data_IF_812806013376
#
_entry.id   IF_812806013376
#
_cell.length_a   1.000
_cell.length_b   1.000
_cell.length_c   1.000
_cell.angle_alpha   90.00
_cell.angle_beta   90.00
_cell.angle_gamma   90.00
#
_symmetry.space_group_name_H-M   'P 1'
#
loop_
_entity.id
_entity.type
_entity.pdbx_description
1 polymer ?
#
# COMPACT_ATOMS: atom_id res chain seq x y z
N UNK A 1 71.93 -13.64 -7.38
CA UNK A 1 71.59 -12.07 -7.62
C UNK A 1 70.33 -11.68 -8.02
N UNK A 2 69.50 -12.08 -8.94
CA UNK A 2 68.67 -11.46 -9.56
C UNK A 2 66.94 -11.92 -8.54
N UNK A 3 67.30 -12.67 -7.68
CA UNK A 3 65.64 -12.82 -7.04
C UNK A 3 65.85 -11.82 -6.19
N UNK A 4 66.56 -11.31 -4.79
CA UNK A 4 66.97 -10.33 -4.35
C UNK A 4 66.57 -8.92 -4.58
N UNK A 5 66.73 -8.40 -6.12
CA UNK A 5 66.57 -7.39 -6.47
C UNK A 5 65.06 -7.14 -7.14
N UNK A 6 64.16 -8.15 -7.14
CA UNK A 6 63.15 -8.58 -7.73
C UNK A 6 62.17 -8.19 -6.72
N UNK A 7 62.42 -8.57 -5.22
CA UNK A 7 61.48 -8.66 -4.53
C UNK A 7 60.47 -7.06 -3.96
N UNK A 8 60.86 -6.10 -4.23
CA UNK A 8 60.33 -4.68 -4.04
C UNK A 8 59.28 -4.87 -4.89
N UNK A 9 59.63 -5.46 -6.62
CA UNK A 9 58.33 -4.97 -7.23
C UNK A 9 57.59 -6.40 -7.26
N UNK A 10 57.63 -7.61 -6.71
CA UNK A 10 57.21 -8.57 -6.38
C UNK A 10 56.17 -8.11 -5.45
N UNK A 11 56.59 -7.47 -4.18
CA UNK A 11 55.52 -7.04 -3.37
C UNK A 11 54.59 -5.67 -3.75
N UNK A 12 55.27 -5.11 -5.00
CA UNK A 12 54.47 -3.94 -5.36
C UNK A 12 52.97 -4.60 -5.82
N UNK A 13 53.47 -5.45 -6.53
CA UNK A 13 52.44 -6.48 -7.51
C UNK A 13 51.38 -7.15 -6.34
N UNK A 14 52.05 -7.84 -5.17
CA UNK A 14 51.11 -8.14 -4.24
C UNK A 14 50.07 -7.40 -3.64
N UNK A 15 50.86 -5.98 -3.19
CA UNK A 15 50.09 -4.96 -2.43
C UNK A 15 48.64 -4.09 -3.56
N UNK A 16 49.42 -3.67 -4.93
CA UNK A 16 48.86 -3.66 -5.79
C UNK A 16 47.29 -4.47 -5.74
N UNK A 17 47.83 -5.59 -6.43
CA UNK A 17 46.20 -6.96 -6.91
C UNK A 17 45.23 -6.61 -5.46
N UNK A 18 45.92 -6.94 -3.98
CA UNK A 18 45.07 -6.57 -3.14
C UNK A 18 44.28 -5.88 -2.70
N UNK A 19 45.04 -4.61 -3.10
CA UNK A 19 44.10 -3.33 -2.88
C UNK A 19 43.31 -3.13 -4.14
N UNK A 20 43.42 -3.40 -5.39
CA UNK A 20 42.71 -3.53 -6.24
C UNK A 20 41.35 -4.74 -6.05
N UNK A 21 41.54 -5.85 -5.30
CA UNK A 21 40.69 -6.97 -5.20
C UNK A 21 39.51 -6.33 -4.31
N UNK A 22 40.59 -5.46 -2.95
CA UNK A 22 39.59 -5.15 -2.24
C UNK A 22 38.19 -3.79 -2.48
N UNK A 23 39.37 -2.88 -3.65
CA UNK A 23 38.50 -2.04 -4.03
C UNK A 23 37.09 -2.11 -4.92
N UNK A 24 37.49 -3.01 -5.62
CA UNK A 24 36.17 -4.28 -6.25
C UNK A 24 35.22 -4.45 -5.71
N UNK A 25 35.44 -5.36 -4.35
CA UNK A 25 34.64 -6.20 -3.69
C UNK A 25 34.11 -5.16 -3.16
N UNK A 26 34.10 -3.72 -2.84
CA UNK A 26 33.78 -2.99 -1.96
C UNK A 26 32.91 -2.39 -2.86
N UNK A 27 33.03 -1.66 -4.24
CA UNK A 27 32.35 -1.13 -5.63
C UNK A 27 31.22 -2.54 -5.71
N UNK A 28 31.26 -3.69 -5.83
CA UNK A 28 30.27 -4.88 -5.75
C UNK A 28 29.65 -4.87 -5.28
N UNK A 29 29.99 -4.77 -3.49
CA UNK A 29 28.95 -4.78 -2.56
C UNK A 29 27.73 -3.57 -2.02
N UNK A 30 28.20 -2.59 -2.55
CA UNK A 30 27.66 -0.95 -2.90
C UNK A 30 26.86 -1.14 -4.13
N UNK A 31 27.03 -1.51 -5.08
CA UNK A 31 26.21 -1.93 -6.16
C UNK A 31 25.05 -3.14 -5.72
N UNK A 32 25.50 -4.17 -5.70
CA UNK A 32 24.07 -5.47 -5.09
C UNK A 32 23.28 -4.74 -3.40
N UNK A 33 24.11 -4.04 -2.80
CA UNK A 33 22.89 -2.92 -1.80
C UNK A 33 21.71 -2.00 -2.49
N UNK A 34 22.42 -1.71 -3.46
CA UNK A 34 21.79 -0.45 -4.15
C UNK A 34 20.53 -1.05 -5.11
N UNK A 35 21.08 -2.29 -5.97
CA UNK A 35 20.04 -3.24 -6.69
C UNK A 35 19.20 -3.85 -6.09
N UNK A 36 19.51 -4.35 -4.74
CA UNK A 36 18.51 -4.99 -4.02
C UNK A 36 17.64 -3.94 -3.03
N UNK A 37 17.84 -2.91 -2.73
CA UNK A 37 17.08 -1.53 -2.41
C UNK A 37 16.28 -0.65 -3.13
N UNK A 38 16.47 -0.77 -4.54
CA UNK A 38 15.46 -1.03 -5.53
C UNK A 38 14.80 -1.47 -5.70
N UNK A 39 14.86 -3.39 -5.79
CA UNK A 39 13.75 -4.45 -6.05
C UNK A 39 12.98 -4.21 -4.67
N UNK A 40 13.80 -4.11 -3.20
CA UNK A 40 12.67 -4.10 -2.12
C UNK A 40 11.37 -2.81 -2.68
N UNK A 41 12.19 -1.39 -2.95
CA UNK A 41 11.34 -0.31 -2.99
C UNK A 41 10.02 -0.64 -4.73
N UNK A 42 10.05 -1.37 -5.63
CA UNK A 42 9.63 -1.79 -6.40
C UNK A 42 8.61 -2.59 -5.81
N UNK A 43 9.02 -3.71 -5.18
CA UNK A 43 8.11 -4.67 -4.34
C UNK A 43 6.72 -4.33 -3.37
N UNK A 44 7.71 -3.16 -2.59
CA UNK A 44 6.99 -2.62 -1.89
C UNK A 44 5.85 -1.40 -2.56
N UNK A 45 5.83 -1.10 -3.29
CA UNK A 45 5.01 0.42 -4.32
C UNK A 45 3.96 -0.98 -4.63
N UNK A 46 4.64 -1.81 -5.44
CA UNK A 46 3.68 -3.26 -6.13
C UNK A 46 2.75 -3.74 -5.16
N UNK A 47 2.99 -4.13 -3.89
CA UNK A 47 2.44 -4.73 -2.81
C UNK A 47 1.43 -3.57 -2.30
N UNK A 48 1.68 -2.68 -1.83
CA UNK A 48 0.52 -1.04 -1.64
C UNK A 48 -0.11 -1.12 -2.08
N UNK A 49 0.35 -0.77 -3.66
CA UNK A 49 -0.70 -0.37 -4.87
C UNK A 49 -1.85 -1.75 -5.05
N UNK A 50 -1.06 -3.07 -4.91
CA UNK A 50 -2.22 -4.20 -4.77
C UNK A 50 -3.26 -3.82 -3.70
N UNK A 51 -2.70 -4.14 -2.52
CA UNK A 51 -3.54 -3.81 -1.56
C UNK A 51 -4.84 -2.48 -1.19
N UNK A 52 -3.85 -1.71 -1.93
CA UNK A 52 -5.57 -0.21 -1.94
C UNK A 52 -6.18 -0.79 -3.10
N UNK A 53 -6.01 -1.68 -4.17
CA UNK A 53 -6.86 -1.76 -5.11
C UNK A 53 -7.97 -2.71 -4.23
N UNK A 54 -7.31 -4.09 -3.92
CA UNK A 54 -8.38 -4.68 -3.43
C UNK A 54 -9.71 -4.29 -2.08
N UNK A 55 -8.88 -3.31 -1.43
CA UNK A 55 -9.39 -2.58 -0.49
C UNK A 55 -10.88 -1.33 -0.82
N UNK A 56 -10.12 -0.98 -1.98
CA UNK A 56 -10.96 -0.09 -3.24
C UNK A 56 -12.22 -0.88 -3.69
N UNK A 57 -11.86 -2.12 -4.09
CA UNK A 57 -13.33 -3.05 -4.43
C UNK A 57 -13.84 -3.62 -3.36
N UNK A 58 -13.42 -4.53 -2.49
CA UNK A 58 -14.23 -4.44 -1.25
C UNK A 58 -15.18 -3.34 -1.17
N UNK A 59 -15.09 -2.00 -0.50
CA UNK A 59 -15.54 -1.04 -0.34
C UNK A 59 -16.40 -0.59 -1.18
N UNK A 60 -16.04 -0.82 -2.61
CA UNK A 60 -16.97 -0.28 -3.85
C UNK A 60 -18.33 -1.35 -3.88
N UNK A 61 -18.39 -2.55 -3.66
CA UNK A 61 -19.55 -3.42 -3.17
C UNK A 61 -20.14 -3.21 -2.55
N UNK A 62 -19.69 -3.23 -0.73
CA UNK A 62 -20.45 -2.25 0.17
C UNK A 62 -21.22 -1.64 -0.18
N UNK A 63 -20.56 -0.63 -0.74
CA UNK A 63 -21.62 0.87 -1.17
C UNK A 63 -22.78 0.67 -2.04
N UNK A 64 -22.33 -0.35 -3.26
CA UNK A 64 -23.34 -1.15 -4.00
C UNK A 64 -24.77 -1.80 -3.64
N UNK A 65 -24.40 -2.54 -2.26
CA UNK A 65 -25.34 -2.92 -1.00
C UNK A 65 -25.96 -1.76 -0.74
N UNK A 66 -25.14 -1.21 -0.20
CA UNK A 66 -25.88 0.22 0.52
C UNK A 66 -26.79 1.14 -0.33
N UNK A 67 -26.65 1.08 -1.25
CA UNK A 67 -27.80 1.88 -2.87
C UNK A 67 -29.00 0.88 -2.41
N UNK A 68 -28.54 -0.21 -2.67
CA UNK A 68 -29.59 -1.13 -2.76
C UNK A 68 -30.84 -1.04 -1.48
N UNK A 69 -30.08 -0.51 -0.34
CA UNK A 69 -30.63 -0.70 0.68
C UNK A 69 -31.06 1.02 1.56
N UNK A 70 -31.12 2.36 -0.33
CA UNK A 70 -31.83 3.25 0.28
C UNK A 70 -30.55 4.14 0.00
N UNK A 71 -29.46 4.20 0.31
CA UNK A 71 -27.94 5.31 0.46
C UNK A 71 -27.28 5.34 -0.97
N UNK A 72 -28.19 5.84 -1.41
CA UNK A 72 -27.80 6.19 -3.34
C UNK A 72 -26.97 6.92 -3.64
N UNK A 73 -25.68 7.09 -3.18
CA UNK A 73 -24.35 8.19 -3.65
C UNK A 73 -23.59 7.13 -4.43
N UNK A 74 -24.14 5.95 -4.95
CA UNK A 74 -23.53 4.86 -6.25
C UNK A 74 -24.77 5.03 -7.08
N UNK A 75 -24.41 4.87 -9.09
CA UNK A 75 -25.10 4.82 -9.41
C UNK A 75 -25.62 3.42 -9.76
N UNK A 76 -24.76 2.52 -9.58
CA UNK A 76 -25.03 1.16 -9.98
C UNK A 76 -25.24 0.29 -8.41
N UNK A 77 -26.58 0.08 -8.03
CA UNK A 77 -26.78 -0.50 -7.09
C UNK A 77 -26.74 -2.33 -7.02
N UNK A 78 -26.64 -2.96 -6.04
CA UNK A 78 -26.53 -4.79 -6.06
C UNK A 78 -27.46 -4.89 -4.73
N UNK A 79 -27.94 -5.85 -5.30
CA UNK A 79 -29.36 -6.86 -4.22
C UNK A 79 -28.01 -7.35 -3.02
N UNK A 80 -28.48 -7.10 -1.63
CA UNK A 80 -27.80 -7.76 -1.26
C UNK A 80 -28.12 -9.15 -1.26
N UNK A 81 -29.00 -10.24 -1.40
CA UNK A 81 -28.67 -11.33 -1.77
C UNK A 81 -27.47 -11.65 -2.60
N UNK A 82 -27.42 -10.70 -3.71
CA UNK A 82 -26.04 -11.34 -4.69
C UNK A 82 -25.10 -10.31 -4.74
N UNK A 83 -24.84 -9.28 -3.12
CA UNK A 83 -23.86 -8.49 -3.18
C UNK A 83 -22.92 -9.34 -2.07
N UNK A 84 -23.76 -10.19 -1.09
CA UNK A 84 -22.94 -10.40 0.30
C UNK A 84 -21.60 -11.80 -0.06
N UNK A 85 -22.24 -12.54 -1.32
CA UNK A 85 -21.49 -13.63 -1.51
C UNK A 85 -20.12 -12.80 -2.14
N UNK A 86 -20.36 -11.75 -3.13
CA UNK A 86 -19.32 -11.08 -3.79
C UNK A 86 -18.05 -10.64 -2.60
N UNK A 87 -18.78 -9.70 -1.17
CA UNK A 87 -18.58 -9.33 -0.54
C UNK A 87 -17.62 -10.13 0.18
N UNK A 88 -17.80 -11.23 0.31
CA UNK A 88 -16.88 -12.33 0.83
C UNK A 88 -15.78 -12.74 0.11
N UNK A 89 -15.87 -12.41 -1.32
CA UNK A 89 -15.43 -12.70 -2.15
C UNK A 89 -13.98 -11.91 -1.88
N UNK A 90 -14.58 -11.06 -1.69
CA UNK A 90 -13.27 -9.42 -2.25
C UNK A 90 -12.77 -9.23 -0.55
N UNK A 91 -12.91 -10.32 0.46
CA UNK A 91 -12.92 -10.18 1.80
C UNK A 91 -11.72 -10.89 1.89
N UNK A 92 -11.95 -12.01 1.45
CA UNK A 92 -11.01 -13.69 1.06
C UNK A 92 -9.32 -12.89 0.17
N UNK A 93 -9.66 -12.09 -0.53
CA UNK A 93 -8.69 -11.38 -2.07
C UNK A 93 -8.05 -10.88 -1.04
N UNK A 94 -8.26 -9.92 -0.02
CA UNK A 94 -7.72 -8.66 0.84
C UNK A 94 -6.96 -9.30 2.06
N UNK A 95 -7.64 -10.32 2.83
CA UNK A 95 -6.76 -11.08 3.50
C UNK A 95 -5.72 -11.77 2.57
N UNK A 96 -5.54 -12.34 1.48
CA UNK A 96 -4.70 -12.70 0.98
C UNK A 96 -3.64 -12.14 0.88
N UNK A 97 -3.84 -10.61 0.23
CA UNK A 97 -3.21 -9.36 0.17
C UNK A 97 -2.21 -9.01 1.14
N UNK A 98 -2.81 -8.86 2.46
CA UNK A 98 -2.48 -8.66 3.54
C UNK A 98 -1.04 -9.27 4.00
N UNK A 99 -1.38 -10.32 3.88
CA UNK A 99 -0.08 -11.35 4.38
C UNK A 99 1.25 -10.53 3.60
N UNK A 100 1.57 -10.00 2.30
CA UNK A 100 2.45 -9.47 1.23
C UNK A 100 2.26 -7.92 1.87
N UNK A 101 2.01 -7.41 2.46
CA UNK A 101 2.44 -5.81 3.01
C UNK A 101 2.51 -6.13 4.56
N UNK A 102 1.99 -7.68 5.52
CA UNK A 102 2.99 -7.61 6.50
C UNK A 102 4.38 -8.02 6.17
N UNK A 103 4.58 -8.31 5.32
CA UNK A 103 6.47 -9.03 4.71
C UNK A 103 6.86 -8.09 4.34
N UNK A 104 6.60 -7.04 3.43
CA UNK A 104 7.35 -6.05 2.91
C UNK A 104 7.23 -4.61 3.78
N UNK A 105 5.71 -4.44 4.42
CA UNK A 105 5.79 -3.06 4.89
C UNK A 105 6.35 -2.40 6.12
N UNK A 106 7.06 -1.40 6.34
CA UNK A 106 6.70 -0.84 7.79
C UNK A 106 6.11 -0.72 8.50
N UNK A 107 6.77 -0.51 9.91
CA UNK A 107 5.15 -0.70 11.34
C UNK A 107 4.43 0.33 11.00
N UNK A 108 4.33 1.34 10.43
CA UNK A 108 3.78 2.90 10.14
C UNK A 108 2.67 2.00 9.16
N UNK A 109 3.27 2.41 7.72
CA UNK A 109 2.26 1.41 6.65
C UNK A 109 1.31 0.39 7.11
N UNK A 110 1.99 -1.15 7.63
CA UNK A 110 1.04 -1.58 8.23
C UNK A 110 0.32 -1.26 9.39
N UNK A 111 0.57 -0.44 9.95
CA UNK A 111 -0.75 -0.19 10.92
C UNK A 111 -1.60 1.11 10.46
N UNK A 112 -1.53 2.05 9.36
CA UNK A 112 -2.00 2.38 8.84
C UNK A 112 -2.80 2.10 8.36
N UNK A 113 -2.33 0.86 7.06
CA UNK A 113 -3.02 -0.22 5.88
C UNK A 113 -4.13 -0.95 7.04
N UNK A 114 -3.80 -1.32 8.37
CA UNK A 114 -4.44 -1.99 9.63
C UNK A 114 -6.05 -1.32 9.81
N UNK A 115 -5.50 0.12 10.02
CA UNK A 115 -6.59 0.96 10.39
C UNK A 115 -7.54 1.01 9.49
N UNK A 116 -7.01 1.22 8.21
CA UNK A 116 -8.22 1.70 6.45
C UNK A 116 -8.94 0.00 6.23
N UNK A 117 -8.31 -1.01 6.63
CA UNK A 117 -9.13 -2.18 6.51
C UNK A 117 -10.50 -2.13 7.28
N UNK A 118 -9.88 -1.90 8.80
CA UNK A 118 -11.06 -2.16 9.82
C UNK A 118 -12.31 -0.90 9.91
N UNK A 119 -11.79 0.09 8.95
CA UNK A 119 -13.01 1.08 8.88
C UNK A 119 -13.75 0.81 7.56
N UNK A 120 -13.46 -0.28 6.65
CA UNK A 120 -14.25 -0.48 5.59
C UNK A 120 -14.79 -1.43 6.32
N UNK A 121 -14.34 -2.19 6.99
CA UNK A 121 -15.24 -3.93 7.55
C UNK A 121 -16.74 -3.01 8.24
N UNK A 122 -16.32 -1.79 9.32
CA UNK A 122 -17.41 -1.40 9.75
C UNK A 122 -18.51 -1.08 9.19
N UNK A 123 -18.18 -0.41 7.55
CA UNK A 123 -19.48 -0.16 6.58
C UNK A 123 -19.63 -1.81 6.12
N UNK A 124 -19.08 -2.60 6.16
CA UNK A 124 -19.69 -3.79 6.08
C UNK A 124 -20.65 -4.48 6.78
N UNK A 125 -20.33 -4.04 8.18
CA UNK A 125 -21.16 -4.54 9.07
C UNK A 125 -22.54 -4.00 8.85
N UNK A 126 -22.45 -2.46 8.52
CA UNK A 126 -23.31 -1.89 8.24
C UNK A 126 -24.47 -2.39 7.51
N UNK A 127 -23.63 -2.87 6.08
CA UNK A 127 -24.60 -3.42 4.91
C UNK A 127 -24.99 -5.18 5.73
N UNK A 128 -24.43 -5.80 6.36
CA UNK A 128 -24.71 -6.95 6.77
C UNK A 128 -25.76 -6.75 8.07
N UNK A 129 -26.04 -6.10 8.72
CA UNK A 129 -26.91 -5.99 9.57
C UNK A 129 -28.52 -5.24 9.05
N UNK A 130 -28.30 -4.79 7.59
CA UNK A 130 -29.72 -4.28 6.53
C UNK A 130 -30.57 -3.26 7.05
N UNK A 131 -29.96 -2.67 8.16
CA UNK A 131 -30.82 -1.46 8.89
C UNK A 131 -29.80 -0.49 9.15
N UNK A 132 -29.52 0.26 8.30
CA UNK A 132 -28.54 1.44 8.04
C UNK A 132 -29.00 2.63 8.54
N UNK A 133 -27.82 3.17 9.84
CA UNK A 133 -28.15 4.31 10.18
C UNK A 133 -27.95 5.58 9.43
N UNK A 134 -27.96 6.79 9.18
CA UNK A 134 -27.67 7.65 8.21
C UNK A 134 -26.31 7.77 8.37
N UNK A 135 -26.47 8.38 9.62
CA UNK A 135 -25.32 9.03 10.45
C UNK A 135 -24.61 8.23 10.63
N UNK A 136 -24.08 6.85 10.64
CA UNK A 136 -23.25 5.54 11.25
C UNK A 136 -22.60 5.48 10.01
N UNK A 137 -23.61 5.46 8.42
CA UNK A 137 -23.18 5.25 7.29
C UNK A 137 -22.15 6.40 6.74
N UNK A 138 -22.59 7.74 6.81
CA UNK A 138 -21.94 8.85 6.45
C UNK A 138 -20.53 8.54 7.18
N UNK A 139 -20.24 8.80 8.56
CA UNK A 139 -19.34 8.59 9.76
C UNK A 139 -18.08 7.75 9.29
N UNK A 140 -18.68 6.49 8.85
CA UNK A 140 -18.31 5.20 8.52
C UNK A 140 -17.13 5.34 7.61
N UNK A 141 -17.82 6.35 5.91
CA UNK A 141 -17.17 6.67 4.88
C UNK A 141 -16.24 7.39 5.21
N UNK A 142 -16.09 8.73 6.21
CA UNK A 142 -15.43 9.46 5.99
C UNK A 142 -14.26 8.89 7.17
N UNK A 143 -14.37 8.15 7.94
CA UNK A 143 -13.28 7.54 8.76
C UNK A 143 -12.35 6.49 7.35
N UNK A 144 -13.36 5.56 6.90
CA UNK A 144 -12.48 5.54 5.66
C UNK A 144 -11.63 5.86 4.67
N UNK A 145 -12.05 7.07 4.36
CA UNK A 145 -11.37 8.22 3.74
C UNK A 145 -10.30 8.68 4.25
N UNK A 146 -10.25 9.07 5.79
CA UNK A 146 -9.44 9.87 6.23
C UNK A 146 -8.19 8.25 6.83
N UNK A 147 -8.42 7.25 6.86
CA UNK A 147 -7.48 5.94 7.02
C UNK A 147 -6.81 5.85 5.78
N UNK A 148 -7.59 5.75 4.52
CA UNK A 148 -6.65 5.92 3.14
C UNK A 148 -6.00 6.74 3.07
N UNK A 149 -5.67 7.88 3.09
CA UNK A 149 -4.82 9.27 3.09
C UNK A 149 -4.03 8.59 4.01
N UNK A 150 -3.42 8.67 5.14
CA UNK A 150 -3.03 7.70 6.47
C UNK A 150 -2.06 7.05 5.59
N UNK A 151 -3.40 6.04 4.97
CA UNK A 151 -2.26 4.67 4.72
C UNK A 151 -1.48 5.17 3.17
N UNK A 152 -1.86 6.03 2.45
CA UNK A 152 -1.23 6.31 1.23
C UNK A 152 0.30 7.31 1.59
N UNK A 153 0.19 8.23 2.85
CA UNK A 153 0.92 9.54 2.98
C UNK A 153 1.98 8.33 4.11
N UNK A 154 1.75 7.57 4.57
CA UNK A 154 2.90 6.31 5.29
C UNK A 154 3.64 5.71 4.26
N UNK A 155 2.89 5.03 2.89
CA UNK A 155 3.14 4.21 1.98
C UNK A 155 4.28 4.90 1.25
N UNK A 156 4.33 6.34 0.82
CA UNK A 156 4.79 7.00 0.48
C UNK A 156 5.67 7.23 1.00
N UNK A 157 5.88 7.81 2.37
CA UNK A 157 7.11 7.73 3.55
C UNK A 157 8.02 6.99 3.60
N UNK A 158 7.12 5.49 3.65
CA UNK A 158 8.43 4.05 3.24
C UNK A 158 8.95 3.92 2.39
N UNK A 159 8.33 4.10 0.93
CA UNK A 159 9.15 4.90 -0.33
C UNK A 159 9.95 5.86 -0.18
N UNK A 160 10.06 6.73 0.38
CA UNK A 160 10.56 7.71 0.18
C UNK A 160 10.64 8.71 -0.60
N UNK A 161 9.21 8.80 -1.08
CA UNK A 161 8.48 10.09 -1.92
C UNK A 161 7.89 10.96 -1.11
N UNK A 162 8.53 12.25 -1.55
CA UNK A 162 8.47 13.26 -1.08
C UNK A 162 6.87 14.05 -1.08
N UNK A 163 6.54 15.19 -0.36
CA UNK A 163 5.11 15.89 -0.73
C UNK A 163 4.49 15.39 -0.36
N UNK A 164 2.89 16.23 0.10
CA UNK A 164 1.92 15.46 0.68
C UNK A 164 0.65 15.32 -0.56
N UNK A 165 -0.15 14.65 -0.25
CA UNK A 165 -1.38 14.18 -1.10
C UNK A 165 -1.92 15.05 -0.90
N UNK A 166 -2.45 15.87 -2.27
CA UNK A 166 -4.03 16.58 -2.14
C UNK A 166 -5.48 15.61 -0.83
N UNK A 167 -5.75 15.94 -0.30
CA UNK A 167 -6.63 15.58 0.67
C UNK A 167 -7.95 14.25 -0.59
N UNK A 168 -8.18 13.53 0.15
CA UNK A 168 -9.22 12.57 -0.65
C UNK A 168 -10.60 13.68 -1.01
N UNK A 169 -11.03 13.10 -1.93
CA UNK A 169 -12.68 14.03 -2.31
C UNK A 169 -13.70 13.46 -0.62
N UNK A 170 -14.35 14.87 -0.34
CA UNK A 170 -15.11 14.80 0.35
C UNK A 170 -16.35 13.94 0.18
N UNK A 171 -16.80 12.65 1.15
CA UNK A 171 -18.29 12.36 1.16
C UNK A 171 -19.34 12.48 2.23
N UNK A 172 -20.49 12.79 1.90
CA UNK A 172 -21.12 12.52 0.38
C UNK A 172 -19.93 13.49 -0.78
N UNK A 173 -20.32 13.85 -1.89
CA UNK A 173 -19.09 14.33 -3.26
C UNK A 173 -20.10 15.43 -3.14
N UNK A 174 -19.15 17.02 -2.75
CA UNK A 174 -19.76 18.36 -2.50
C UNK A 174 -20.04 18.95 -3.88
N UNK A 175 -18.99 18.21 -4.84
CA UNK A 175 -19.33 18.80 -6.37
C UNK A 175 -20.55 18.61 -6.82
N UNK A 176 -21.39 17.47 -6.48
CA UNK A 176 -22.40 17.16 -6.76
C UNK A 176 -23.90 18.34 -6.93
N UNK A 177 -23.83 19.00 -5.40
CA UNK A 177 -24.33 20.26 -4.93
C UNK A 177 -23.92 21.36 -6.41
N UNK A 178 -22.73 21.40 -6.42
CA UNK A 178 -22.24 22.19 -7.57
C UNK A 178 -23.06 22.20 -8.95
N UNK A 179 -23.13 20.72 -9.22
CA UNK A 179 -24.19 20.68 -10.33
C UNK A 179 -25.54 20.09 -10.35
N UNK A 180 -26.37 21.16 -9.36
CA UNK A 180 -27.19 21.04 -9.18
C UNK A 180 -28.20 22.55 -8.22
N UNK A 181 -26.77 23.66 -9.40
CA UNK A 181 -27.62 25.20 -9.12
C UNK A 181 -27.55 26.00 -10.24
#
# INVERSE_FOLDING_TARGET
>A
MALLDQLPALIGVVVGSVASYAAQALTERRKWKREREVRWDDKRFETYGRYANVLKAQLRIAQRIGAALGFADVADLLEPAEGLPLLAEAESQRATQWESVLLVGDAGTIAAARRWHETIWTIELLVREGTIDPVKWTKGHQMASAARDDFYESARRDLGIAGALPPSGQWPRPWQAELSG
#
